data_IF_997878133867
#
_entry.id   IF_997878133867
#
_cell.length_a   1.000
_cell.length_b   1.000
_cell.length_c   1.000
_cell.angle_alpha   90.00
_cell.angle_beta   90.00
_cell.angle_gamma   90.00
#
_symmetry.space_group_name_H-M   'P 1'
#
loop_
_entity.id
_entity.type
_entity.pdbx_description
1 polymer ?
#
# COMPACT_ATOMS: atom_id res chain seq x y z
N UNK A 1 6.87 24.08 -5.66
CA UNK A 1 6.76 24.46 -4.01
C UNK A 1 5.71 24.99 -3.74
N UNK A 2 5.67 25.06 -2.21
CA UNK A 2 4.29 25.42 -1.12
C UNK A 2 5.36 26.26 -0.15
N UNK A 3 4.30 27.31 0.54
CA UNK A 3 4.60 28.06 2.04
C UNK A 3 4.36 26.96 3.04
N UNK A 4 5.72 27.46 3.77
CA UNK A 4 5.09 26.88 4.98
C UNK A 4 4.05 26.75 5.79
N UNK A 5 2.95 28.03 5.71
CA UNK A 5 1.66 28.27 6.01
C UNK A 5 0.91 27.19 5.28
N UNK A 6 0.88 26.50 3.99
CA UNK A 6 0.08 26.17 3.72
C UNK A 6 0.68 24.24 3.80
N UNK A 7 1.65 24.12 4.29
CA UNK A 7 2.01 22.82 4.63
C UNK A 7 1.36 22.79 6.40
N UNK A 8 1.40 23.22 6.87
CA UNK A 8 0.86 23.70 8.18
C UNK A 8 -0.52 23.87 8.36
N UNK A 9 -1.16 23.95 7.18
CA UNK A 9 -2.64 24.28 6.98
C UNK A 9 -3.05 22.48 6.83
N UNK A 10 -2.39 21.91 6.18
CA UNK A 10 -2.68 20.85 4.88
C UNK A 10 -2.40 19.46 5.93
N UNK A 11 -0.99 19.76 7.04
CA UNK A 11 -1.08 18.85 8.38
C UNK A 11 -1.90 18.79 9.75
N UNK A 12 -2.70 20.23 9.41
CA UNK A 12 -3.26 20.67 11.05
C UNK A 12 -2.30 21.60 11.92
N UNK A 13 -1.24 21.65 11.80
CA UNK A 13 -0.54 22.64 12.32
C UNK A 13 -0.91 24.20 12.77
N UNK A 14 -0.45 24.82 13.32
CA UNK A 14 -0.83 26.00 13.76
C UNK A 14 0.01 26.67 12.85
N UNK A 15 -0.49 27.72 12.63
CA UNK A 15 0.15 28.71 11.29
C UNK A 15 1.47 29.51 12.10
N UNK A 16 2.73 28.90 11.26
CA UNK A 16 4.05 29.31 11.61
C UNK A 16 4.37 30.87 10.98
N UNK A 17 5.24 31.42 12.06
CA UNK A 17 5.31 33.18 11.92
C UNK A 17 6.21 33.59 10.62
N UNK A 18 7.15 32.76 9.99
CA UNK A 18 8.29 32.08 9.14
C UNK A 18 7.22 32.05 7.42
N UNK A 19 7.91 32.95 6.53
CA UNK A 19 7.52 33.47 5.32
C UNK A 19 8.78 32.07 4.77
N UNK A 20 8.24 31.30 4.49
CA UNK A 20 9.54 29.88 3.76
C UNK A 20 9.28 29.11 2.83
N UNK A 21 9.58 28.88 1.34
CA UNK A 21 9.08 27.92 0.35
C UNK A 21 10.13 26.70 0.82
N UNK A 22 9.13 25.94 0.83
CA UNK A 22 9.47 24.51 0.80
C UNK A 22 8.90 23.87 -0.73
N UNK A 23 10.10 23.25 -1.11
CA UNK A 23 10.17 22.74 -2.82
C UNK A 23 10.51 20.86 -2.34
N UNK A 24 11.11 20.74 -0.85
CA UNK A 24 10.90 19.31 -1.04
C UNK A 24 11.16 18.66 0.05
N UNK A 25 11.04 17.27 0.16
CA UNK A 25 11.10 16.92 1.83
C UNK A 25 12.54 15.60 1.82
N UNK A 26 13.25 15.85 2.59
CA UNK A 26 14.28 15.01 2.80
C UNK A 26 15.08 14.44 4.11
N UNK A 27 16.01 13.72 4.13
CA UNK A 27 16.22 13.42 5.07
C UNK A 27 17.05 14.62 6.33
N UNK A 28 17.51 14.39 7.54
CA UNK A 28 17.90 15.49 8.58
C UNK A 28 19.03 15.79 7.96
N UNK A 29 19.94 14.70 7.53
CA UNK A 29 21.39 14.95 7.43
C UNK A 29 21.89 15.99 5.72
N UNK A 30 20.48 15.18 5.06
CA UNK A 30 20.57 16.07 3.57
C UNK A 30 19.45 17.23 3.20
N UNK A 31 19.20 17.62 4.97
CA UNK A 31 18.43 19.17 5.08
C UNK A 31 18.96 20.53 3.91
N UNK A 32 18.06 21.19 3.40
CA UNK A 32 18.40 22.07 2.80
C UNK A 32 17.48 23.44 3.54
N UNK A 33 17.66 24.99 3.35
CA UNK A 33 16.31 25.75 3.92
C UNK A 33 15.16 25.68 3.19
N UNK A 34 15.03 25.04 2.24
CA UNK A 34 14.11 24.46 1.42
C UNK A 34 13.17 23.30 1.72
N UNK A 35 13.40 22.35 2.19
CA UNK A 35 13.46 21.16 2.70
C UNK A 35 12.18 20.97 4.30
N UNK A 36 11.72 20.21 3.69
CA UNK A 36 10.48 19.44 5.28
C UNK A 36 11.17 18.63 5.20
N UNK A 37 11.42 18.36 6.98
CA UNK A 37 12.13 16.80 8.03
C UNK A 37 10.97 16.35 8.95
N UNK A 38 11.57 15.55 9.45
CA UNK A 38 10.63 15.22 10.28
C UNK A 38 11.66 14.50 11.76
N UNK A 39 11.05 14.40 12.74
CA UNK A 39 11.56 14.17 13.78
C UNK A 39 10.18 13.26 15.02
N UNK A 40 10.42 12.17 15.30
CA UNK A 40 9.77 11.56 16.19
C UNK A 40 10.17 11.01 17.80
N UNK A 41 11.36 11.79 17.98
CA UNK A 41 12.23 11.72 19.31
C UNK A 41 12.69 12.57 19.99
N UNK A 42 13.33 13.24 21.04
CA UNK A 42 14.50 14.35 21.35
C UNK A 42 15.79 14.31 20.82
N UNK A 43 16.21 13.06 20.21
CA UNK A 43 17.60 13.23 19.41
C UNK A 43 17.46 13.51 18.66
N UNK A 44 16.44 13.10 17.79
CA UNK A 44 16.30 13.42 15.73
C UNK A 44 15.84 14.76 16.16
N UNK A 45 14.63 15.16 17.13
CA UNK A 45 14.85 17.20 17.19
C UNK A 45 15.63 17.63 17.29
N UNK A 46 16.89 17.29 17.79
CA UNK A 46 17.94 18.15 18.42
C UNK A 46 18.72 18.23 16.99
N UNK A 47 18.61 16.94 16.06
CA UNK A 47 19.30 17.38 15.53
C UNK A 47 18.64 17.83 13.99
N UNK A 48 17.30 17.98 13.98
CA UNK A 48 16.78 18.51 13.21
C UNK A 48 16.59 20.21 13.23
N UNK A 49 16.87 20.24 14.29
CA UNK A 49 16.96 22.32 14.72
C UNK A 49 18.13 22.52 14.53
N UNK A 50 19.47 21.38 14.41
CA UNK A 50 20.61 21.95 13.69
C UNK A 50 21.17 21.99 12.58
N UNK A 51 19.72 21.16 11.67
CA UNK A 51 20.22 21.26 10.80
C UNK A 51 19.73 22.32 9.77
N UNK A 52 19.75 22.94 8.30
CA UNK A 52 19.42 23.99 7.83
C UNK A 52 17.95 23.91 7.27
N UNK A 53 17.18 22.58 7.70
CA UNK A 53 15.87 22.39 7.28
C UNK A 53 15.11 23.90 7.51
N UNK A 54 14.04 23.62 6.65
CA UNK A 54 13.34 25.21 6.17
C UNK A 54 11.88 24.96 6.96
N UNK A 55 11.30 23.39 7.37
CA UNK A 55 10.49 23.52 8.54
C UNK A 55 10.66 21.99 8.75
N UNK A 56 10.43 21.68 10.05
CA UNK A 56 10.55 20.33 11.43
C UNK A 56 8.80 20.22 11.27
N UNK A 57 8.45 19.08 11.15
CA UNK A 57 7.37 18.45 11.60
C UNK A 57 7.59 17.65 12.55
N UNK A 58 7.27 17.75 14.12
CA UNK A 58 7.29 17.26 15.49
C UNK A 58 6.00 17.06 15.72
N UNK A 59 6.10 15.80 17.30
CA UNK A 59 5.22 15.98 18.32
C UNK A 59 5.09 17.36 19.28
N UNK A 60 4.18 18.13 19.69
CA UNK A 60 4.13 19.23 20.59
C UNK A 60 4.51 19.03 22.22
N UNK A 61 4.70 17.17 22.38
CA UNK A 61 5.34 16.58 23.41
C UNK A 61 6.93 16.69 23.38
N UNK A 62 7.20 17.17 22.17
CA UNK A 62 8.96 16.63 22.26
C UNK A 62 9.27 18.23 22.72
N UNK A 63 8.45 18.93 22.12
CA UNK A 63 9.26 20.73 22.10
C UNK A 63 9.69 20.80 23.60
N UNK A 64 10.90 21.63 23.45
CA UNK A 64 11.61 21.70 25.05
C UNK A 64 10.57 22.86 25.86
N UNK A 65 10.67 22.35 27.01
CA UNK A 65 9.28 23.81 27.80
C UNK A 65 10.79 25.07 27.69
N UNK A 66 10.13 26.52 27.44
CA UNK A 66 10.68 27.43 27.51
C UNK A 66 11.31 27.34 25.95
N UNK A 67 11.07 27.01 25.31
CA UNK A 67 11.99 27.30 23.99
C UNK A 67 10.95 28.26 23.37
N UNK A 68 11.04 29.38 22.89
CA UNK A 68 10.42 30.37 22.27
C UNK A 68 9.53 29.37 21.21
N UNK A 69 7.85 29.75 21.36
CA UNK A 69 7.37 28.69 20.39
C UNK A 69 7.75 29.52 18.85
N UNK A 70 8.68 30.83 18.26
CA UNK A 70 9.18 31.36 17.64
C UNK A 70 10.16 30.88 16.91
N UNK A 71 10.38 29.13 17.11
CA UNK A 71 11.34 28.89 16.07
C UNK A 71 10.01 28.35 15.07
N UNK A 72 10.17 29.45 13.64
CA UNK A 72 9.11 29.42 12.98
C UNK A 72 9.13 28.63 11.71
N UNK A 73 10.36 27.50 12.19
CA UNK A 73 10.12 26.52 11.32
C UNK A 73 9.31 25.63 11.96
N UNK A 74 9.12 25.27 12.89
CA UNK A 74 8.15 24.00 14.01
C UNK A 74 7.23 24.13 13.82
N UNK A 75 6.85 22.62 13.22
CA UNK A 75 5.05 22.43 12.97
C UNK A 75 5.27 21.68 13.78
N UNK A 76 3.92 21.75 14.87
CA UNK A 76 3.56 20.55 16.01
C UNK A 76 1.86 19.95 15.62
N UNK A 77 2.48 18.41 15.17
CA UNK A 77 1.42 17.36 14.52
C UNK A 77 1.37 16.52 15.46
N UNK A 78 -0.25 16.01 15.65
CA UNK A 78 -0.14 14.54 16.28
C UNK A 78 0.74 13.57 15.83
N UNK A 79 1.01 13.25 14.52
CA UNK A 79 1.88 12.18 13.59
C UNK A 79 2.77 12.54 12.65
N UNK A 80 4.15 12.92 13.32
CA UNK A 80 4.97 13.82 12.08
C UNK A 80 4.93 12.99 11.10
N UNK A 81 5.28 11.44 11.04
CA UNK A 81 5.21 10.55 9.94
C UNK A 81 4.23 10.65 9.08
N UNK A 82 2.95 10.46 9.26
CA UNK A 82 2.28 10.81 8.64
C UNK A 82 1.80 12.12 7.89
N UNK A 83 2.01 13.43 8.58
CA UNK A 83 1.90 14.42 7.92
C UNK A 83 3.12 14.81 6.84
N UNK A 84 4.38 14.34 7.03
CA UNK A 84 5.26 13.91 5.80
C UNK A 84 4.74 13.74 5.21
N UNK A 85 4.37 12.33 4.88
CA UNK A 85 3.87 11.55 3.60
C UNK A 85 3.39 12.35 3.01
N UNK A 86 2.19 12.97 3.86
CA UNK A 86 0.90 13.87 3.46
C UNK A 86 1.81 15.06 2.80
N UNK A 87 2.87 15.73 3.20
CA UNK A 87 3.51 16.89 2.45
C UNK A 87 4.17 16.84 1.31
N UNK A 88 4.52 15.30 1.58
CA UNK A 88 5.55 15.01 0.65
C UNK A 88 4.48 14.22 -1.10
N UNK A 89 3.31 14.05 -0.94
CA UNK A 89 2.37 13.96 -1.96
C UNK A 89 2.26 15.18 -2.27
N UNK A 90 1.51 16.12 -1.31
CA UNK A 90 1.72 17.77 -2.05
C UNK A 90 2.33 18.28 -2.85
N UNK A 91 3.78 18.38 -2.02
CA UNK A 91 4.58 18.92 -2.92
C UNK A 91 4.37 18.17 -4.60
N UNK A 92 4.90 16.89 -4.39
CA UNK A 92 5.08 15.77 -5.59
C UNK A 92 3.61 16.39 -6.37
N UNK A 93 2.24 16.80 -6.09
CA UNK A 93 1.71 16.94 -7.17
C UNK A 93 1.28 18.15 -7.59
N UNK A 94 1.90 19.61 -7.24
CA UNK A 94 1.73 20.62 -7.24
C UNK A 94 3.82 20.50 -8.26
N UNK A 95 4.47 20.20 -8.26
CA UNK A 95 5.56 19.53 -9.20
C UNK A 95 4.88 18.99 -10.55
N UNK A 96 4.09 18.00 -10.32
CA UNK A 96 3.13 17.75 -11.53
C UNK A 96 2.63 18.83 -12.07
N UNK A 97 1.28 19.64 -11.49
CA UNK A 97 0.92 20.38 -12.12
C UNK A 97 1.42 21.30 -12.71
N UNK A 98 2.79 21.90 -12.43
CA UNK A 98 3.74 22.87 -13.12
C UNK A 98 4.01 22.26 -14.01
N UNK A 99 4.63 20.68 -14.25
CA UNK A 99 4.90 20.25 -15.28
C UNK A 99 3.87 19.83 -16.24
N UNK A 100 2.38 19.86 -16.16
CA UNK A 100 1.67 19.49 -17.09
C UNK A 100 0.10 20.83 -17.34
N UNK A 101 0.89 21.77 -16.57
CA UNK A 101 -0.08 23.12 -16.55
C UNK A 101 -0.31 23.59 -18.21
N UNK A 102 1.07 23.27 -19.45
CA UNK A 102 0.94 23.33 -20.73
C UNK A 102 -0.51 22.83 -21.18
N UNK A 103 -1.12 21.47 -20.90
CA UNK A 103 -1.91 21.14 -21.61
C UNK A 103 -3.40 20.12 -20.53
N UNK A 104 -4.09 20.94 -20.28
CA UNK A 104 -5.62 20.85 -19.58
C UNK A 104 -5.83 19.82 -20.27
N UNK A 105 -5.44 18.49 -21.02
CA UNK A 105 -5.19 17.38 -21.37
C UNK A 105 -5.78 16.08 -20.46
N UNK A 106 -7.24 16.24 -19.63
CA UNK A 106 -7.47 14.67 -19.02
C UNK A 106 -7.61 12.97 -19.57
N UNK A 107 -7.12 13.41 -20.62
CA UNK A 107 -7.47 12.21 -21.94
C UNK A 107 -6.04 11.22 -20.81
N UNK A 108 -6.34 10.13 -21.18
CA UNK A 108 -5.09 8.74 -20.67
C UNK A 108 -4.32 9.00 -21.43
N UNK A 109 -3.06 8.61 -20.57
CA UNK A 109 -1.63 8.73 -21.41
C UNK A 109 -1.37 7.10 -21.20
N UNK A 110 -1.50 6.46 -22.63
CA UNK A 110 -1.13 5.37 -22.65
C UNK A 110 0.14 5.54 -23.43
N UNK A 111 1.09 4.56 -23.31
CA UNK A 111 2.12 4.32 -23.91
C UNK A 111 2.29 4.03 -25.50
N UNK A 112 3.18 4.20 -26.27
CA UNK A 112 3.00 3.46 -27.68
C UNK A 112 3.29 1.91 -27.60
N UNK A 113 4.01 1.48 -27.29
CA UNK A 113 4.26 0.14 -26.63
C UNK A 113 3.22 -0.76 -25.48
N UNK A 114 2.20 -0.16 -25.35
CA UNK A 114 1.27 -0.23 -24.36
C UNK A 114 0.69 -1.60 -25.56
N UNK A 115 -0.26 -2.53 -24.97
CA UNK A 115 -1.43 -3.65 -26.48
C UNK A 115 -2.63 -3.14 -25.04
N UNK A 116 -3.85 -3.03 -25.77
CA UNK A 116 -4.75 -2.94 -25.68
C UNK A 116 -5.95 -4.16 -26.44
N UNK A 117 -6.53 -4.52 -25.20
CA UNK A 117 -7.40 -5.80 -26.02
C UNK A 117 -9.01 -5.05 -26.42
N UNK A 118 -9.71 -5.75 -26.81
CA UNK A 118 -11.02 -5.10 -27.28
C UNK A 118 -11.82 -4.62 -26.15
N UNK A 119 -12.23 -3.47 -26.24
CA UNK A 119 -13.51 -2.67 -25.17
C UNK A 119 -12.71 -2.38 -23.60
N UNK A 120 -11.52 -2.43 -23.95
CA UNK A 120 -10.36 -1.79 -22.54
C UNK A 120 -10.73 -0.16 -22.85
N UNK A 121 -11.67 -0.08 -21.06
CA UNK A 121 -11.56 1.76 -20.86
C UNK A 121 -10.55 1.95 -20.15
N UNK A 122 -10.40 3.10 -20.22
CA UNK A 122 -9.12 3.98 -19.36
C UNK A 122 -9.48 5.18 -19.14
N UNK A 123 -9.82 5.38 -17.75
CA UNK A 123 -10.69 7.05 -17.16
C UNK A 123 -9.68 7.91 -17.54
N UNK A 124 -10.02 8.77 -17.17
CA UNK A 124 -9.25 10.51 -17.51
C UNK A 124 -8.18 10.22 -16.11
N UNK A 125 -7.54 11.25 -16.68
CA UNK A 125 -5.79 11.30 -16.04
C UNK A 125 -5.09 10.25 -15.37
N UNK A 126 -5.28 8.97 -15.86
CA UNK A 126 -4.78 7.23 -16.23
C UNK A 126 -3.68 7.29 -16.98
N UNK A 127 -2.41 6.73 -16.69
CA UNK A 127 -1.44 6.38 -17.33
C UNK A 127 -0.80 5.15 -17.40
N UNK A 128 -1.03 4.48 -18.65
CA UNK A 128 -0.73 2.89 -18.79
C UNK A 128 0.78 3.01 -19.35
N UNK A 129 1.24 2.58 -18.58
CA UNK A 129 3.30 1.86 -19.36
C UNK A 129 3.57 1.47 -20.48
N UNK A 130 5.02 1.74 -20.62
CA UNK A 130 5.52 0.67 -21.61
C UNK A 130 5.31 -0.66 -21.56
N UNK A 131 5.24 -0.97 -22.17
CA UNK A 131 4.92 -2.86 -22.82
C UNK A 131 3.91 -3.33 -21.62
N UNK A 132 2.79 -2.46 -20.99
CA UNK A 132 1.58 -2.96 -20.51
C UNK A 132 0.82 -3.59 -21.18
N UNK A 133 0.22 -4.91 -20.89
CA UNK A 133 -1.19 -5.84 -21.43
C UNK A 133 -2.28 -5.70 -21.01
N UNK A 134 -3.48 -5.01 -21.98
CA UNK A 134 -4.60 -5.05 -21.10
C UNK A 134 -5.59 -6.06 -22.07
N UNK A 135 -5.87 -6.75 -21.07
CA UNK A 135 -6.61 -7.75 -22.14
C UNK A 135 -8.23 -7.02 -22.20
N UNK A 136 -9.08 -7.93 -22.93
CA UNK A 136 -10.23 -7.50 -23.09
C UNK A 136 -11.28 -7.09 -22.11
N UNK A 137 -12.13 -6.18 -22.12
CA UNK A 137 -12.85 -5.64 -21.08
C UNK A 137 -12.41 -5.05 -19.90
N UNK A 138 -10.71 -5.10 -19.83
CA UNK A 138 -10.36 -4.66 -19.02
C UNK A 138 -10.98 -2.99 -18.85
N UNK A 139 -11.01 -2.68 -17.19
CA UNK A 139 -11.51 -1.39 -16.75
C UNK A 139 -10.52 -0.79 -16.25
N UNK A 140 -10.51 0.42 -16.84
CA UNK A 140 -9.09 0.92 -15.49
C UNK A 140 -10.00 2.39 -15.08
N UNK A 141 -10.00 2.43 -13.57
CA UNK A 141 -10.52 4.04 -13.45
C UNK A 141 -9.90 5.42 -13.71
N UNK A 142 -10.45 6.36 -12.62
CA UNK A 142 -9.90 7.49 -12.93
C UNK A 142 -8.39 7.78 -12.70
N UNK A 143 -7.60 8.14 -12.66
CA UNK A 143 -5.95 9.24 -12.04
C UNK A 143 -5.34 7.74 -11.49
N UNK A 144 -5.24 6.73 -12.27
CA UNK A 144 -4.87 5.63 -12.23
C UNK A 144 -2.99 5.81 -12.75
N UNK A 145 -2.39 5.09 -12.34
CA UNK A 145 -1.08 4.96 -12.63
C UNK A 145 -0.31 3.03 -13.02
N UNK A 146 -0.71 3.13 -14.10
CA UNK A 146 0.09 1.38 -14.03
C UNK A 146 1.21 1.34 -15.16
N UNK A 147 2.52 0.49 -14.14
CA UNK A 147 3.43 1.40 -14.61
C UNK A 147 4.20 -0.16 -15.72
N UNK A 148 5.32 0.26 -16.25
CA UNK A 148 5.88 -0.94 -17.12
C UNK A 148 5.54 -2.43 -17.09
N UNK A 149 5.42 -3.18 -17.88
CA UNK A 149 5.30 -4.46 -17.91
C UNK A 149 4.60 -5.03 -17.06
N UNK A 150 3.24 -4.11 -16.81
CA UNK A 150 2.10 -4.89 -15.82
C UNK A 150 1.03 -5.84 -16.80
N UNK A 151 0.92 -6.77 -16.74
CA UNK A 151 -0.74 -7.43 -17.27
C UNK A 151 -1.67 -7.66 -16.51
N UNK A 152 -2.79 -7.07 -17.02
CA UNK A 152 -3.72 -6.97 -16.90
C UNK A 152 -5.37 -7.86 -17.30
N UNK A 153 -5.49 -9.12 -16.94
CA UNK A 153 -6.23 -10.55 -17.55
C UNK A 153 -7.50 -9.85 -17.92
N UNK A 154 -8.38 -9.98 -18.83
CA UNK A 154 -9.75 -9.73 -19.46
C UNK A 154 -10.84 -9.79 -17.80
N UNK A 155 -11.78 -8.60 -18.74
CA UNK A 155 -12.63 -8.62 -17.43
C UNK A 155 -12.78 -8.16 -16.36
N UNK A 156 -11.08 -7.49 -15.86
CA UNK A 156 -10.25 -7.09 -14.33
C UNK A 156 -11.26 -6.14 -14.68
N UNK A 157 -11.18 -5.74 -13.21
CA UNK A 157 -12.31 -3.86 -12.69
C UNK A 157 -10.56 -3.22 -11.81
N UNK A 158 -10.37 -2.24 -12.16
CA UNK A 158 -9.64 -1.15 -11.48
C UNK A 158 -10.65 0.02 -11.10
N UNK A 159 -10.54 0.41 -9.91
CA UNK A 159 -11.18 1.53 -9.45
C UNK A 159 -10.39 2.74 -9.73
N UNK A 160 -10.10 3.91 -8.98
CA UNK A 160 -9.92 5.49 -9.37
C UNK A 160 -8.83 5.30 -8.16
N UNK A 161 -7.56 6.08 -8.83
CA UNK A 161 -6.49 6.21 -8.07
C UNK A 161 -5.51 5.10 -7.99
N UNK A 162 -5.53 3.89 -8.53
CA UNK A 162 -5.29 2.74 -8.21
C UNK A 162 -3.43 3.10 -8.90
N UNK A 163 -2.51 2.09 -7.80
CA UNK A 163 -1.35 2.46 -8.49
C UNK A 163 -0.86 1.08 -8.85
N UNK A 164 -0.52 0.77 -9.47
CA UNK A 164 0.11 -0.55 -10.13
C UNK A 164 1.77 -0.75 -10.20
N UNK A 165 2.62 -1.44 -9.64
CA UNK A 165 4.14 -0.80 -10.00
C UNK A 165 4.13 -2.45 -10.72
N UNK A 166 5.64 -2.28 -11.79
CA UNK A 166 5.98 -2.73 -12.59
C UNK A 166 6.43 -4.13 -12.31
N UNK A 167 5.70 -4.79 -13.65
CA UNK A 167 5.81 -6.54 -13.64
C UNK A 167 4.68 -7.46 -13.18
N UNK A 168 3.57 -6.38 -12.05
CA UNK A 168 2.83 -6.74 -11.77
C UNK A 168 1.60 -7.84 -12.60
N UNK A 169 1.19 -8.64 -12.11
CA UNK A 169 0.23 -9.17 -13.06
C UNK A 169 -1.28 -9.99 -12.52
N UNK A 170 -2.25 -9.18 -12.81
CA UNK A 170 -3.81 -9.14 -12.42
C UNK A 170 -4.44 -9.82 -13.29
N UNK A 171 -5.43 -10.79 -12.08
CA UNK A 171 -6.89 -11.14 -12.76
C UNK A 171 -6.28 -12.59 -14.01
N UNK A 172 -4.86 -12.99 -13.15
CA UNK A 172 -4.25 -14.52 -14.05
C UNK A 172 -5.26 -15.60 -13.50
N UNK A 173 -5.31 -16.63 -14.43
CA UNK A 173 -5.79 -18.09 -14.08
C UNK A 173 -5.44 -18.45 -12.77
N UNK A 174 -6.21 -18.77 -11.76
CA UNK A 174 -5.72 -19.53 -10.08
C UNK A 174 -5.60 -20.83 -10.27
N UNK A 175 -4.87 -21.06 -9.16
CA UNK A 175 -3.81 -22.56 -8.71
C UNK A 175 -5.35 -23.50 -8.84
N UNK A 176 -6.22 -24.38 -9.66
CA UNK A 176 -7.02 -25.22 -8.93
C UNK A 176 -7.38 -26.35 -10.11
N UNK A 177 -7.12 -27.20 -9.22
CA UNK A 177 -6.83 -28.83 -9.97
C UNK A 177 -7.91 -29.75 -9.66
N UNK A 178 -8.83 -30.72 -10.06
CA UNK A 178 -9.70 -31.82 -9.59
C UNK A 178 -8.50 -33.12 -10.02
N UNK A 179 -8.63 -33.98 -9.04
CA UNK A 179 -7.83 -35.03 -9.47
C UNK A 179 -8.79 -36.38 -9.00
N UNK A 180 -8.67 -37.06 -10.29
CA UNK A 180 -9.10 -38.20 -10.64
C UNK A 180 -8.86 -39.03 -9.44
N UNK A 181 -9.80 -39.82 -8.82
CA UNK A 181 -9.16 -40.35 -7.42
C UNK A 181 -8.68 -42.21 -8.08
N UNK A 182 -9.33 -42.44 -9.26
CA UNK A 182 -8.94 -43.72 -9.81
C UNK A 182 -7.05 -43.74 -10.63
N UNK A 183 -7.37 -42.78 -11.25
CA UNK A 183 -5.90 -42.37 -12.03
C UNK A 183 -4.79 -42.32 -11.72
N UNK A 184 -5.28 -41.02 -10.39
CA UNK A 184 -4.07 -39.90 -10.01
C UNK A 184 -4.01 -38.84 -11.18
N UNK A 185 -4.75 -38.55 -12.03
CA UNK A 185 -4.62 -37.27 -12.96
C UNK A 185 -5.38 -36.30 -12.68
N UNK A 186 -4.80 -35.16 -12.57
CA UNK A 186 -5.49 -33.53 -12.60
C UNK A 186 -5.90 -32.88 -14.00
N UNK A 187 -7.48 -32.76 -13.83
CA UNK A 187 -7.76 -31.45 -14.75
C UNK A 187 -7.70 -30.32 -14.32
N UNK A 188 -7.50 -29.66 -14.40
CA UNK A 188 -7.86 -28.01 -14.51
C UNK A 188 -9.54 -27.44 -14.13
N UNK A 189 -9.35 -27.40 -12.89
CA UNK A 189 -10.79 -26.22 -12.67
C UNK A 189 -10.83 -25.12 -13.42
N UNK A 190 -12.14 -24.91 -14.02
CA UNK A 190 -12.37 -23.73 -14.26
C UNK A 190 -12.01 -22.47 -13.66
N UNK A 191 -11.60 -21.14 -14.16
CA UNK A 191 -11.41 -20.54 -13.82
C UNK A 191 -11.43 -18.90 -14.54
N UNK A 192 -13.19 -18.86 -13.92
CA UNK A 192 -13.65 -17.83 -15.25
C UNK A 192 -14.51 -16.58 -14.54
N UNK A 193 -13.74 -16.52 -13.50
CA UNK A 193 -14.53 -15.54 -12.28
C UNK A 193 -13.63 -13.90 -12.76
N UNK A 194 -14.21 -13.24 -11.91
CA UNK A 194 -13.18 -11.85 -12.41
C UNK A 194 -12.30 -11.39 -10.94
N UNK A 195 -11.75 -9.97 -11.82
CA UNK A 195 -10.85 -9.45 -10.26
C UNK A 195 -11.21 -8.45 -10.10
N UNK A 196 -11.72 -8.21 -9.31
CA UNK A 196 -12.23 -6.42 -8.87
C UNK A 196 -11.06 -5.76 -7.92
N UNK A 197 -10.62 -4.86 -8.06
CA UNK A 197 -10.02 -3.45 -7.66
C UNK A 197 -10.53 -2.10 -6.98
N UNK A 198 -10.67 -1.94 -5.62
CA UNK A 198 -11.34 -0.80 -5.45
C UNK A 198 -10.39 0.28 -5.29
N UNK A 199 -11.09 1.40 -4.91
CA UNK A 199 -10.01 2.97 -5.11
C UNK A 199 -8.78 3.47 -4.09
N UNK A 200 -7.99 3.87 -4.72
CA UNK A 200 -6.64 4.15 -3.88
C UNK A 200 -5.63 2.96 -3.33
N UNK A 201 -6.22 1.68 -4.15
CA UNK A 201 -5.15 0.53 -4.18
C UNK A 201 -4.12 0.86 -4.60
N UNK A 202 -2.67 0.04 -3.61
CA UNK A 202 -1.28 -0.13 -4.07
C UNK A 202 -0.81 -1.35 -4.42
N UNK A 203 -0.30 -1.76 -5.00
CA UNK A 203 -0.04 -2.88 -5.83
C UNK A 203 1.76 -2.93 -6.08
N UNK A 204 2.62 -3.58 -5.36
CA UNK A 204 4.35 -3.50 -5.48
C UNK A 204 4.50 -4.10 -6.70
N UNK A 205 5.54 -4.67 -7.22
CA UNK A 205 5.87 -5.25 -8.31
C UNK A 205 5.97 -6.53 -8.59
N UNK A 206 6.00 -6.71 -9.30
CA UNK A 206 5.85 -8.64 -9.58
C UNK A 206 4.85 -9.30 -8.52
N UNK A 207 4.00 -8.68 -7.94
CA UNK A 207 2.90 -8.77 -7.29
C UNK A 207 1.77 -9.80 -7.96
N UNK A 208 1.42 -10.52 -7.75
CA UNK A 208 0.15 -11.55 -8.27
C UNK A 208 -0.84 -11.81 -7.78
N UNK A 209 -2.57 -11.21 -8.56
CA UNK A 209 -3.72 -11.54 -7.73
C UNK A 209 -4.10 -12.22 -8.92
N UNK A 210 -5.07 -13.43 -8.49
CA UNK A 210 -5.81 -14.41 -9.68
C UNK A 210 -7.26 -13.80 -9.21
N UNK A 211 -7.49 -14.03 -10.58
CA UNK A 211 -9.53 -13.56 -10.72
C UNK A 211 -10.13 -15.18 -9.95
N UNK A 212 -11.39 -14.96 -9.52
CA UNK A 212 -12.20 -15.67 -8.67
C UNK A 212 -12.25 -17.25 -10.16
N UNK A 213 -12.42 -18.29 -9.26
CA UNK A 213 -12.67 -19.41 -10.15
C UNK A 213 -13.81 -19.06 -10.91
N UNK A 214 -15.05 -19.36 -10.08
CA UNK A 214 -16.13 -18.90 -10.21
C UNK A 214 -17.07 -17.65 -10.04
N UNK A 215 -16.81 -17.06 -8.88
CA UNK A 215 -17.05 -15.88 -8.64
C UNK A 215 -15.70 -14.75 -8.65
N UNK A 216 -15.54 -13.87 -7.64
CA UNK A 216 -14.55 -12.48 -7.68
C UNK A 216 -13.54 -13.19 -6.63
N UNK A 217 -12.37 -12.17 -7.06
CA UNK A 217 -11.52 -11.83 -6.24
C UNK A 217 -11.57 -10.10 -6.17
N UNK A 218 -11.31 -9.54 -4.64
CA UNK A 218 -11.70 -8.28 -4.81
C UNK A 218 -10.33 -7.95 -3.14
N UNK A 219 -10.21 -7.21 -3.96
CA UNK A 219 -9.45 -6.41 -2.88
C UNK A 219 -10.04 -4.61 -2.53
N UNK A 220 -10.08 -4.18 -1.24
CA UNK A 220 -10.95 -2.86 -0.59
C UNK A 220 -10.07 -2.16 -1.26
N UNK A 221 -10.93 -1.25 -1.17
CA UNK A 221 -10.20 0.36 -0.60
C UNK A 221 -8.95 1.10 -0.20
N UNK A 222 -8.08 1.34 -0.48
CA UNK A 222 -7.05 1.91 0.39
C UNK A 222 -5.84 0.86 0.75
N UNK A 223 -6.27 -0.39 0.46
CA UNK A 223 -5.56 -1.48 0.40
C UNK A 223 -3.80 -1.43 -0.14
N UNK A 224 -2.74 -1.90 0.66
CA UNK A 224 -1.49 -1.47 0.27
C UNK A 224 -1.02 -2.81 0.33
N UNK A 225 -0.39 -3.45 -1.02
CA UNK A 225 0.27 -4.72 -1.07
C UNK A 225 1.68 -4.22 -1.60
N UNK A 226 2.36 -4.66 -0.80
CA UNK A 226 4.05 -4.45 -1.21
C UNK A 226 4.57 -5.54 -2.27
N UNK A 227 6.01 -5.62 -2.79
CA UNK A 227 6.53 -6.25 -3.72
C UNK A 227 6.06 -7.71 -3.30
N UNK A 228 6.93 -8.86 -4.90
CA UNK A 228 6.60 -10.38 -4.69
C UNK A 228 4.92 -10.92 -3.81
N UNK A 229 3.84 -10.44 -3.52
CA UNK A 229 3.00 -10.52 -2.98
C UNK A 229 2.15 -11.38 -4.03
N UNK A 230 2.04 -12.68 -3.22
CA UNK A 230 0.50 -13.47 -3.79
C UNK A 230 -0.68 -13.66 -3.52
N UNK A 231 -2.18 -13.02 -4.34
CA UNK A 231 -2.92 -13.35 -3.60
C UNK A 231 -3.93 -14.51 -4.77
N UNK A 232 -4.06 -15.21 -4.36
CA UNK A 232 -4.94 -16.57 -5.21
C UNK A 232 -6.62 -16.15 -5.24
N UNK A 233 -7.32 -17.29 -5.82
CA UNK A 233 -8.67 -17.08 -6.38
C UNK A 233 -9.18 -17.07 -5.19
N UNK A 234 -10.50 -16.37 -5.24
CA UNK A 234 -11.62 -16.36 -4.54
C UNK A 234 -11.39 -15.34 -3.03
N UNK A 235 -10.02 -14.88 -2.99
CA UNK A 235 -9.83 -13.82 -2.36
C UNK A 235 -10.38 -12.87 -1.92
N UNK A 236 -11.13 -12.48 -0.41
CA UNK A 236 -11.55 -10.73 -0.71
C UNK A 236 -10.82 -10.29 0.81
N UNK A 237 -10.15 -9.27 0.68
CA UNK A 237 -9.28 -8.16 0.93
C UNK A 237 -10.15 -7.22 1.45
N UNK A 238 -10.14 -6.69 2.76
CA UNK A 238 -11.02 -5.79 3.19
C UNK A 238 -10.42 -4.62 2.69
N UNK A 239 -10.58 -3.48 3.35
CA UNK A 239 -10.22 -1.85 2.93
C UNK A 239 -9.41 -2.09 4.09
N UNK A 240 -8.38 -0.76 3.63
CA UNK A 240 -7.15 -0.28 4.35
C UNK A 240 -5.90 -1.29 5.00
N UNK A 241 -5.90 -2.52 4.13
CA UNK A 241 -5.09 -3.56 4.58
C UNK A 241 -3.70 -3.45 4.09
N UNK A 242 -2.67 -3.43 4.86
CA UNK A 242 -1.35 -3.65 4.58
C UNK A 242 -0.52 -5.12 4.47
N UNK A 243 -0.25 -5.34 3.33
CA UNK A 243 0.22 -6.78 3.48
C UNK A 243 1.78 -6.16 2.57
N UNK A 244 2.74 -7.07 3.30
CA UNK A 244 4.16 -6.50 3.04
C UNK A 244 4.68 -7.71 2.01
N UNK A 245 5.95 -7.70 1.56
CA UNK A 245 6.96 -8.14 0.77
C UNK A 245 6.97 -9.63 0.95
N UNK A 246 6.61 -10.99 -0.40
CA UNK A 246 6.64 -12.24 0.10
C UNK A 246 5.73 -12.82 0.30
N UNK A 247 4.23 -12.46 1.10
CA UNK A 247 3.60 -12.97 1.60
C UNK A 247 2.55 -13.83 0.67
N UNK A 248 2.05 -15.51 1.09
CA UNK A 248 1.14 -16.11 -0.19
C UNK A 248 0.39 -16.28 0.59
N UNK A 249 -1.17 -15.83 -0.28
CA UNK A 249 -2.31 -16.24 0.08
C UNK A 249 -3.35 -17.06 -0.71
N UNK A 250 -2.86 -18.02 0.09
CA UNK A 250 -4.25 -19.04 -0.60
C UNK A 250 -5.16 -18.80 -1.06
N UNK A 251 -6.15 -19.99 -1.54
CA UNK A 251 -7.32 -19.39 -2.31
C UNK A 251 -8.48 -19.15 -1.45
N UNK A 252 -9.13 -18.45 -1.37
CA UNK A 252 -10.80 -18.16 -1.07
C UNK A 252 -10.39 -17.95 0.54
N UNK A 253 -9.44 -17.33 1.24
CA UNK A 253 -8.91 -16.69 2.16
C UNK A 253 -10.08 -14.80 2.47
N UNK A 254 -10.17 -15.12 4.04
CA UNK A 254 -10.86 -13.53 3.55
C UNK A 254 -9.80 -12.77 4.43
N UNK A 255 -9.63 -11.53 4.48
CA UNK A 255 -8.87 -10.83 5.25
C UNK A 255 -9.97 -9.31 5.24
N UNK A 256 -9.81 -9.08 6.81
CA UNK A 256 -10.80 -8.03 6.74
C UNK A 256 -10.79 -6.54 7.27
N UNK A 257 -10.58 -5.83 7.29
CA UNK A 257 -10.59 -3.98 7.37
C UNK A 257 -9.59 -4.20 8.35
N UNK A 258 -8.24 -3.36 7.90
CA UNK A 258 -7.12 -2.83 8.70
C UNK A 258 -6.40 -3.88 9.34
N UNK A 259 -6.21 -4.94 9.02
CA UNK A 259 -5.29 -5.86 9.23
C UNK A 259 -4.18 -6.16 8.21
N UNK A 260 -3.02 -6.10 9.49
CA UNK A 260 -1.90 -6.14 8.86
C UNK A 260 -0.89 -7.50 8.59
N UNK A 261 -0.49 -7.84 7.45
CA UNK A 261 0.13 -9.56 7.23
C UNK A 261 1.71 -8.53 6.95
N UNK A 262 2.60 -8.95 7.78
CA UNK A 262 4.64 -8.89 8.11
C UNK A 262 4.54 -9.69 6.76
N UNK A 263 5.64 -9.50 6.05
CA UNK A 263 7.00 -10.05 5.42
C UNK A 263 6.52 -11.44 5.14
N UNK A 264 6.49 -12.31 4.49
CA UNK A 264 6.50 -13.84 4.25
C UNK A 264 5.47 -14.29 5.00
N UNK A 265 4.35 -13.88 5.28
CA UNK A 265 3.38 -14.27 5.81
C UNK A 265 2.78 -15.01 4.85
N UNK A 266 1.85 -16.84 5.75
CA UNK A 266 1.62 -17.63 4.73
C UNK A 266 -0.07 -17.70 4.97
N UNK A 267 -0.68 -17.68 4.50
CA UNK A 267 -2.18 -18.23 4.39
C UNK A 267 -2.56 -19.60 4.04
N UNK A 268 -3.41 -20.46 4.25
CA UNK A 268 -3.76 -21.47 4.16
C UNK A 268 -5.26 -21.23 3.80
N UNK A 269 -5.79 -22.10 2.91
CA UNK A 269 -7.06 -22.11 2.20
C UNK A 269 -7.93 -21.72 3.28
N UNK A 270 -8.73 -20.88 2.32
CA UNK A 270 -10.61 -20.73 3.30
C UNK A 270 -9.38 -19.83 5.09
N UNK A 271 -8.33 -19.91 5.37
CA UNK A 271 -8.05 -18.74 6.39
C UNK A 271 -8.91 -17.45 6.82
N UNK A 272 -9.41 -17.14 7.88
CA UNK A 272 -10.28 -15.73 8.01
C UNK A 272 -9.38 -14.96 9.06
N UNK A 273 -8.77 -13.98 8.70
CA UNK A 273 -8.04 -12.74 9.25
C UNK A 273 -9.23 -11.89 9.66
N UNK A 274 -9.31 -11.58 11.01
CA UNK A 274 -10.49 -10.71 11.29
C UNK A 274 -10.11 -9.11 11.38
N UNK A 275 -11.02 -8.04 11.79
CA UNK A 275 -10.34 -7.14 11.57
C UNK A 275 -9.32 -6.22 12.36
N UNK A 276 -8.12 -5.48 12.02
CA UNK A 276 -7.27 -4.91 12.28
C UNK A 276 -6.60 -5.97 13.31
N UNK A 277 -6.36 -7.10 12.84
CA UNK A 277 -5.28 -8.13 13.18
C UNK A 277 -3.80 -7.92 12.50
N UNK A 278 -2.91 -8.30 13.46
CA UNK A 278 -1.66 -7.72 13.21
C UNK A 278 -0.75 -9.28 12.90
N UNK A 279 -0.92 -9.98 11.84
CA UNK A 279 0.35 -11.11 11.64
C UNK A 279 1.74 -10.50 11.32
N UNK A 280 2.72 -10.79 12.37
CA UNK A 280 4.36 -10.92 12.36
C UNK A 280 4.42 -11.28 11.01
N UNK A 281 5.97 -11.14 10.87
CA UNK A 281 7.01 -11.46 9.71
C UNK A 281 7.01 -13.18 10.23
N UNK A 282 6.52 -13.65 9.05
CA UNK A 282 6.70 -15.19 8.85
C UNK A 282 5.75 -16.06 9.60
N UNK A 283 4.64 -15.31 9.52
CA UNK A 283 3.27 -16.22 10.96
C UNK A 283 3.32 -17.04 9.69
N UNK A 284 2.06 -18.15 10.17
CA UNK A 284 1.64 -19.33 9.04
C UNK A 284 0.62 -19.39 10.08
N UNK A 285 -0.50 -19.58 9.24
CA UNK A 285 -1.98 -19.55 9.37
C UNK A 285 -2.55 -20.94 8.70
N UNK A 286 -2.99 -21.80 9.32
CA UNK A 286 -3.61 -23.15 8.66
C UNK A 286 -4.90 -22.46 8.01
N UNK A 287 -4.96 -23.61 7.11
CA UNK A 287 -6.21 -23.81 6.41
C UNK A 287 -7.36 -24.12 7.22
N UNK A 288 -8.56 -22.93 6.96
CA UNK A 288 -9.84 -22.61 7.43
C UNK A 288 -10.16 -22.36 8.74
N UNK A 289 -8.40 -21.54 9.64
CA UNK A 289 -7.93 -20.95 10.74
C UNK A 289 -9.23 -19.55 10.65
N UNK A 290 -9.73 -19.42 11.98
CA UNK A 290 -10.06 -17.97 11.86
C UNK A 290 -8.99 -17.13 13.21
N UNK A 291 -8.25 -16.12 12.97
CA UNK A 291 -8.10 -15.65 13.44
C UNK A 291 -8.86 -13.90 13.79
N UNK A 292 -8.97 -13.93 14.99
CA UNK A 292 -10.13 -13.05 15.48
C UNK A 292 -9.29 -11.40 15.99
N UNK A 293 -9.72 -10.83 15.60
CA UNK A 293 -9.33 -9.56 15.67
C UNK A 293 -10.54 -8.72 17.28
N UNK A 294 -10.74 -7.57 17.15
CA UNK A 294 -9.76 -5.98 16.58
C UNK A 294 -7.85 -6.24 17.34
N UNK A 295 -7.11 -5.65 16.71
CA UNK A 295 -5.87 -5.24 17.35
C UNK A 295 -5.27 -6.70 17.89
N UNK A 296 -5.63 -7.81 17.94
CA UNK A 296 -4.41 -8.60 18.13
C UNK A 296 -2.98 -9.20 17.33
N UNK A 297 -2.16 -9.84 17.88
CA UNK A 297 -0.77 -9.51 17.34
C UNK A 297 -0.31 -11.44 17.51
N UNK A 298 -0.48 -11.73 16.16
CA UNK A 298 -0.10 -13.11 16.03
C UNK A 298 1.42 -13.27 15.62
N UNK A 299 1.97 -14.21 15.85
CA UNK A 299 2.88 -15.17 15.29
C UNK A 299 3.64 -16.64 15.67
N UNK A 300 4.65 -16.82 14.75
CA UNK A 300 5.05 -18.13 14.61
C UNK A 300 4.19 -18.78 13.33
N UNK A 301 4.58 -20.10 13.44
CA UNK A 301 4.01 -20.85 12.65
C UNK A 301 3.82 -22.76 13.12
N UNK A 302 2.66 -22.97 13.51
CA UNK A 302 1.70 -22.17 13.24
C UNK A 302 1.31 -20.63 13.99
N UNK A 303 0.52 -19.56 13.33
CA UNK A 303 0.48 -18.66 13.77
C UNK A 303 -0.32 -18.34 15.49
N UNK A 304 0.11 -18.01 16.77
CA UNK A 304 -0.22 -17.56 17.68
C UNK A 304 -0.25 -16.23 18.72
N UNK A 305 -1.58 -16.01 19.19
CA UNK A 305 -0.74 -14.64 19.94
C UNK A 305 0.73 -14.44 20.91
N UNK A 306 1.37 -12.95 20.55
CA UNK A 306 2.59 -12.74 20.10
C UNK A 306 2.46 -13.28 21.78
N UNK A 307 2.10 -12.98 22.71
CA UNK A 307 2.46 -12.92 24.27
C UNK A 307 2.73 -14.60 24.53
N UNK A 308 1.16 -15.96 24.53
CA UNK A 308 1.85 -17.13 24.18
C UNK A 308 3.16 -17.61 23.53
N UNK A 309 3.36 -16.75 22.49
CA UNK A 309 4.50 -17.49 21.52
C UNK A 309 5.77 -17.58 22.52
N UNK A 310 5.64 -15.77 22.99
CA UNK A 310 7.12 -15.48 23.47
C UNK A 310 7.10 -16.65 24.84
N UNK A 311 5.74 -16.47 25.64
CA UNK A 311 5.91 -17.35 27.25
C UNK A 311 6.64 -18.72 26.54
N UNK A 312 5.98 -19.45 25.40
CA UNK A 312 6.46 -21.01 25.00
C UNK A 312 7.97 -20.60 24.75
N UNK A 313 8.47 -20.08 24.32
CA UNK A 313 9.82 -19.95 24.00
C UNK A 313 10.68 -20.01 25.17
N UNK A 314 10.62 -18.86 25.77
CA UNK A 314 11.01 -18.79 26.73
C UNK A 314 10.90 -20.16 28.31
N UNK A 315 10.38 -20.57 28.11
CA UNK A 315 9.86 -21.94 28.78
C UNK A 315 10.99 -23.31 27.93
N UNK A 316 10.93 -23.08 26.74
CA UNK A 316 11.79 -23.58 25.56
C UNK A 316 13.60 -23.63 25.65
N UNK A 317 13.66 -22.43 26.15
CA UNK A 317 15.25 -21.70 26.99
C UNK A 317 15.81 -22.10 28.09
N UNK A 318 14.55 -22.74 28.55
CA UNK A 318 15.30 -22.92 30.56
C UNK A 318 15.26 -24.20 30.26
N UNK A 319 15.00 -24.75 29.95
CA UNK A 319 14.99 -26.51 29.70
C UNK A 319 16.53 -26.83 28.69
#
# INVERSE_FOLDING_TARGET
MATIAEIAELVGAPAPHAACEICCVSSIEAATPSSLVFATDAATLDAAMKSPAGAILTRAALLPSGVDPLDARLLAVADPRYAFALAARFLKSRERALTESASHNFAPRIHPTAVLGAEVRVGQGSSVGPYTVLGDGVVVGDECEILANVTIYSGSTLGNRVLVQAGAVLGATGFGYARNSATGEYIAFPQQGTLAIEDDVEIGANSTIDRGALGETRIGAGTKIDNLVHIAHNCVVGRNVVIASQTGISGSCVIEDGAVLGGQVGLGEHAHIGPGVILGGGAGVLSHKKVRGPGEVFWGRPARPLKQYLRDLARLSRG
#
